data_IF_791452593303
#
_entry.id   IF_791452593303
#
_cell.length_a   1.000
_cell.length_b   1.000
_cell.length_c   1.000
_cell.angle_alpha   90.00
_cell.angle_beta   90.00
_cell.angle_gamma   90.00
#
_symmetry.space_group_name_H-M   'P 1'
#
loop_
_entity.id
_entity.type
_entity.pdbx_description
1 polymer ?
#
# COMPACT_ATOMS: atom_id res chain seq x y z
N UNK A 1 11.98 -8.96 -9.57
CA UNK A 1 12.26 -8.08 -8.78
C UNK A 1 12.18 -6.83 -9.34
N UNK A 2 11.05 -5.86 -8.88
CA UNK A 2 11.05 -4.64 -9.27
C UNK A 2 11.38 -3.63 -7.89
N UNK A 3 11.90 -2.37 -8.20
CA UNK A 3 12.19 -1.62 -7.20
C UNK A 3 11.64 -0.11 -7.39
N UNK A 4 10.84 0.13 -6.44
CA UNK A 4 9.41 1.28 -6.22
C UNK A 4 10.44 2.09 -5.68
N UNK A 5 10.35 3.77 -6.47
CA UNK A 5 10.42 4.66 -5.28
C UNK A 5 9.16 5.71 -5.50
N UNK A 6 9.36 5.66 -3.74
CA UNK A 6 8.53 6.50 -3.08
C UNK A 6 8.93 8.14 -3.80
N UNK A 7 8.50 9.09 -4.01
CA UNK A 7 8.67 10.81 -4.30
C UNK A 7 8.30 11.34 -3.02
N UNK A 8 8.77 12.00 -3.06
CA UNK A 8 8.49 13.35 -2.34
C UNK A 8 6.99 13.81 -2.09
N UNK A 9 6.03 13.43 -3.52
CA UNK A 9 4.57 13.54 -3.37
C UNK A 9 4.10 12.91 -1.98
N UNK A 10 3.38 13.65 -1.34
CA UNK A 10 2.16 13.47 -0.21
C UNK A 10 1.76 11.68 -0.53
N UNK A 11 0.94 11.52 -1.56
CA UNK A 11 0.27 10.21 -2.22
C UNK A 11 1.43 9.60 -3.38
N UNK A 12 2.38 9.89 -3.96
CA UNK A 12 2.95 8.63 -4.11
C UNK A 12 2.78 6.88 -4.19
N UNK A 13 1.55 6.88 -4.14
CA UNK A 13 1.52 5.14 -4.16
C UNK A 13 1.40 4.42 -5.35
N UNK A 14 1.57 2.89 -5.12
CA UNK A 14 1.68 2.18 -6.74
C UNK A 14 -0.20 2.02 -6.78
N UNK A 15 -0.75 2.13 -8.22
CA UNK A 15 -1.99 1.71 -8.40
C UNK A 15 -2.14 0.89 -9.52
N UNK A 16 -3.68 0.01 -9.19
CA UNK A 16 -3.80 -0.79 -10.44
C UNK A 16 -5.41 -0.84 -10.45
N UNK A 17 -6.24 -0.35 -11.82
CA UNK A 17 -7.80 0.27 -11.14
C UNK A 17 -8.14 -1.08 -12.70
N UNK A 18 -8.57 -2.20 -12.50
CA UNK A 18 -9.46 -3.17 -13.06
C UNK A 18 -10.72 -2.24 -14.11
N UNK A 19 -10.72 -2.58 -15.21
CA UNK A 19 -11.39 -1.56 -16.28
C UNK A 19 -12.86 -2.26 -15.81
N UNK A 20 -13.04 -3.27 -16.08
CA UNK A 20 -14.35 -3.67 -16.38
C UNK A 20 -14.67 -5.26 -15.28
N UNK A 21 -13.53 -5.06 -14.18
CA UNK A 21 -13.61 -6.35 -13.07
C UNK A 21 -13.42 -5.17 -11.58
N UNK A 22 -14.85 -6.03 -10.96
CA UNK A 22 -15.41 -5.69 -9.74
C UNK A 22 -14.44 -6.88 -8.70
N UNK A 23 -13.55 -6.56 -7.94
CA UNK A 23 -12.47 -7.62 -7.41
C UNK A 23 -13.69 -8.90 -6.68
N UNK A 24 -13.72 -10.35 -7.09
CA UNK A 24 -14.41 -11.04 -6.59
C UNK A 24 -13.78 -11.54 -5.00
N UNK A 25 -14.17 -10.84 -3.91
CA UNK A 25 -13.30 -10.99 -2.56
C UNK A 25 -13.84 -12.42 -1.92
N UNK A 26 -14.76 -12.87 -2.31
CA UNK A 26 -14.71 -14.36 -1.89
C UNK A 26 -14.33 -15.31 -2.56
N UNK A 27 -13.51 -15.25 -3.17
CA UNK A 27 -12.51 -15.91 -3.73
C UNK A 27 -11.25 -15.45 -3.99
N UNK A 28 -11.06 -14.15 -4.06
CA UNK A 28 -9.76 -13.79 -3.94
C UNK A 28 -9.13 -12.52 -2.65
N UNK A 29 -9.58 -13.04 -2.05
CA UNK A 29 -9.31 -11.62 -0.44
C UNK A 29 -8.06 -12.10 -0.18
N UNK A 30 -7.19 -12.76 -0.85
CA UNK A 30 -6.00 -12.78 0.02
C UNK A 30 -4.71 -12.28 -0.89
N UNK A 31 -4.39 -10.70 -0.54
CA UNK A 31 -2.79 -10.57 -1.53
C UNK A 31 -1.30 -10.83 -0.67
N UNK A 32 -0.71 -11.69 -1.96
CA UNK A 32 0.70 -11.89 -1.08
C UNK A 32 1.70 -11.18 -2.29
N UNK A 33 2.93 -10.77 -1.18
CA UNK A 33 4.22 -9.84 -1.80
C UNK A 33 5.40 -10.37 -1.02
N UNK A 34 6.29 -10.63 -2.36
CA UNK A 34 7.66 -10.42 -1.53
C UNK A 34 8.41 -9.05 -1.77
N UNK A 35 8.80 -8.81 -0.79
CA UNK A 35 9.30 -6.99 -0.06
C UNK A 35 10.61 -7.35 0.52
N UNK A 36 11.33 -6.32 0.12
CA UNK A 36 12.57 -5.76 0.77
C UNK A 36 12.61 -4.36 1.38
N UNK A 37 12.97 -4.08 2.41
CA UNK A 37 12.84 -2.96 3.62
C UNK A 37 14.40 -2.38 3.42
N UNK A 38 15.06 -1.59 2.54
CA UNK A 38 16.13 -1.43 3.05
C UNK A 38 16.60 -0.54 4.32
N UNK A 39 17.28 -0.95 5.01
CA UNK A 39 18.00 0.18 6.40
C UNK A 39 18.97 1.47 5.76
N UNK A 40 18.87 1.54 4.36
CA UNK A 40 19.81 3.10 3.68
C UNK A 40 18.67 4.16 3.53
N UNK A 41 17.14 3.76 3.74
CA UNK A 41 16.57 4.94 3.55
C UNK A 41 16.69 5.93 4.71
N UNK A 42 16.10 6.83 4.67
CA UNK A 42 16.29 7.59 5.95
C UNK A 42 14.94 8.08 6.48
N UNK A 43 15.36 7.06 7.86
CA UNK A 43 13.66 7.01 8.88
C UNK A 43 13.60 7.52 10.00
N UNK A 44 14.85 8.65 10.23
CA UNK A 44 14.39 9.40 10.98
C UNK A 44 13.83 10.81 10.74
N UNK A 45 14.12 11.44 9.69
CA UNK A 45 13.71 13.10 8.98
C UNK A 45 12.44 12.77 9.53
N UNK A 46 11.70 14.30 9.88
CA UNK A 46 10.75 14.53 9.65
C UNK A 46 10.77 15.04 8.63
N UNK A 47 9.44 15.19 7.70
CA UNK A 47 9.28 15.88 6.30
C UNK A 47 7.95 16.59 6.16
N UNK A 48 7.95 17.44 5.69
CA UNK A 48 6.42 18.29 4.88
C UNK A 48 5.11 17.69 4.99
N UNK A 49 4.09 17.76 5.43
CA UNK A 49 2.69 16.91 5.46
C UNK A 49 1.68 17.54 4.55
N UNK A 50 1.02 17.04 4.36
CA UNK A 50 -0.22 17.37 3.19
C UNK A 50 -1.14 18.33 4.02
N UNK A 51 -1.41 18.32 5.33
CA UNK A 51 -2.11 19.24 6.27
C UNK A 51 -1.37 18.44 7.55
N UNK A 52 -2.14 19.57 8.69
CA UNK A 52 -2.48 19.43 9.83
C UNK A 52 -3.20 17.87 10.35
N UNK A 53 -3.98 17.38 9.54
CA UNK A 53 -4.57 15.85 10.09
C UNK A 53 -3.34 14.96 10.15
N UNK A 54 -2.22 14.78 9.22
CA UNK A 54 -1.21 13.82 8.94
C UNK A 54 -0.19 13.59 10.49
N UNK A 55 -0.58 12.83 11.61
CA UNK A 55 0.54 12.88 12.58
C UNK A 55 1.71 12.28 12.52
N UNK A 56 2.11 11.39 11.05
CA UNK A 56 2.79 10.86 10.87
C UNK A 56 3.71 11.53 9.58
N UNK A 57 5.29 12.10 10.02
CA UNK A 57 5.93 13.14 9.35
C UNK A 57 7.38 12.29 8.95
N UNK A 58 7.46 11.05 9.44
CA UNK A 58 8.68 10.20 8.80
C UNK A 58 8.50 8.79 7.83
N UNK A 59 9.21 9.03 6.75
CA UNK A 59 8.83 7.35 6.54
C UNK A 59 9.21 6.11 7.34
N UNK A 60 8.82 5.00 7.43
CA UNK A 60 8.02 4.29 8.31
C UNK A 60 8.44 2.71 7.52
N UNK A 61 9.36 1.84 8.25
CA UNK A 61 9.50 0.14 7.55
C UNK A 61 8.38 -0.47 7.57
N UNK A 62 7.36 0.05 6.31
CA UNK A 62 6.07 -0.70 6.30
C UNK A 62 5.24 -0.99 5.05
N UNK A 63 4.89 -1.83 4.74
CA UNK A 63 3.61 -2.00 3.56
C UNK A 63 2.18 -1.34 3.85
N UNK A 64 1.55 -1.10 3.09
CA UNK A 64 -0.08 -0.92 3.11
C UNK A 64 -0.39 -1.42 1.67
N UNK A 65 -1.74 -2.68 1.70
CA UNK A 65 -2.40 -2.76 0.69
C UNK A 65 -3.64 -2.11 0.95
N UNK A 66 -4.28 -1.70 -0.17
CA UNK A 66 -6.03 -1.32 0.16
C UNK A 66 -6.61 -2.03 -1.32
N UNK A 67 -7.98 -1.91 -0.93
CA UNK A 67 -8.95 -1.62 -1.88
C UNK A 67 -9.52 -0.57 -1.93
N UNK A 68 -10.18 0.03 -3.14
CA UNK A 68 -11.07 1.13 -3.64
C UNK A 68 -11.61 0.59 -4.74
N UNK A 69 -13.09 1.73 -4.21
CA UNK A 69 -14.16 1.56 -5.38
C UNK A 69 -13.60 3.13 -6.19
N UNK A 70 -12.93 2.61 -7.39
CA UNK A 70 -13.02 3.95 -8.69
C UNK A 70 -14.00 4.58 -8.95
N UNK A 71 -15.04 4.11 -9.12
CA UNK A 71 -16.37 5.06 -9.34
C UNK A 71 -16.44 6.34 -8.62
N UNK A 72 -15.95 6.38 -7.26
CA UNK A 72 -16.10 7.58 -6.41
C UNK A 72 -14.97 8.65 -6.79
N UNK A 73 -13.96 8.20 -7.86
CA UNK A 73 -13.34 8.70 -8.75
C UNK A 73 -12.38 9.61 -7.75
N UNK A 74 -12.33 11.02 -7.87
CA UNK A 74 -10.98 11.45 -6.62
C UNK A 74 -11.40 11.08 -5.94
N UNK A 75 -12.80 10.71 -5.33
CA UNK A 75 -12.99 10.45 -3.68
C UNK A 75 -12.73 8.59 -3.29
N UNK A 76 -12.41 8.32 -4.32
CA UNK A 76 -12.07 6.79 -4.21
C UNK A 76 -11.72 5.99 -2.86
N UNK A 77 -10.80 6.83 -2.20
CA UNK A 77 -9.64 6.76 -0.86
C UNK A 77 -10.81 6.33 0.68
N UNK A 78 -11.95 7.04 -0.14
CA UNK A 78 -13.10 7.23 0.92
C UNK A 78 -13.32 5.71 1.56
N UNK A 79 -13.63 5.23 0.33
CA UNK A 79 -14.43 3.84 0.51
C UNK A 79 -13.59 3.02 0.86
N UNK A 80 -12.05 3.27 1.21
CA UNK A 80 -10.94 2.06 1.33
C UNK A 80 -10.86 0.98 2.64
N UNK A 81 -10.94 0.06 2.21
CA UNK A 81 -10.28 -1.02 2.95
C UNK A 81 -8.73 -1.25 3.23
N UNK A 82 -8.13 -0.64 4.03
CA UNK A 82 -6.48 -0.74 4.03
C UNK A 82 -6.06 -1.90 5.33
N UNK A 83 -4.77 -2.63 5.28
CA UNK A 83 -4.43 -3.61 5.99
C UNK A 83 -2.92 -3.12 5.76
N UNK A 84 -2.14 -2.90 6.65
CA UNK A 84 -0.51 -2.32 7.26
C UNK A 84 0.09 -3.29 8.10
N UNK A 85 1.15 -3.74 7.34
CA UNK A 85 1.82 -4.35 8.00
C UNK A 85 3.13 -3.57 8.53
N UNK A 86 3.23 -3.43 9.89
CA UNK A 86 4.05 -2.26 10.13
C UNK A 86 5.59 -2.78 10.69
N UNK A 87 6.13 -1.94 10.69
CA UNK A 87 7.73 -2.64 11.41
C UNK A 87 8.39 -3.07 11.31
N UNK A 88 8.28 -3.78 9.78
CA UNK A 88 8.76 -4.84 9.07
C UNK A 88 10.18 -4.66 9.15
N UNK A 89 11.41 -5.73 9.39
CA UNK A 89 12.51 -6.32 9.37
C UNK A 89 13.36 -5.77 8.23
N UNK A 90 14.17 -5.79 8.24
CA UNK A 90 14.98 -4.67 7.03
C UNK A 90 16.27 -5.56 6.77
N UNK A 91 16.68 -5.08 5.08
CA UNK A 91 17.50 -5.48 5.01
C UNK A 91 17.30 -7.38 4.68
N UNK A 92 16.08 -7.95 4.63
CA UNK A 92 15.70 -9.54 4.06
C UNK A 92 14.57 -8.89 3.29
N UNK A 93 14.81 -10.04 2.46
CA UNK A 93 12.99 -10.59 1.69
C UNK A 93 12.20 -11.03 3.14
N UNK A 94 10.88 -10.32 2.95
CA UNK A 94 9.59 -11.02 3.80
C UNK A 94 8.87 -11.75 2.94
N UNK A 95 7.68 -12.42 2.63
CA UNK A 95 6.62 -13.00 2.18
C UNK A 95 5.68 -12.50 3.41
N UNK A 96 4.67 -11.31 2.63
CA UNK A 96 4.00 -10.69 3.44
C UNK A 96 2.42 -11.30 2.65
N UNK A 97 1.38 -11.75 3.60
CA UNK A 97 0.10 -11.81 3.29
C UNK A 97 -0.58 -10.64 4.16
N UNK A 98 -1.78 -10.25 3.21
CA UNK A 98 -2.91 -9.24 3.40
C UNK A 98 -4.45 -10.04 3.56
N UNK A 99 -5.07 -10.15 4.09
CA UNK A 99 -6.51 -10.93 4.13
C UNK A 99 -7.97 -10.12 4.41
N UNK A 100 -7.85 -10.28 3.50
CA UNK A 100 -9.31 -9.24 3.13
C UNK A 100 -10.83 -10.22 3.19
N UNK A 101 -10.56 -11.28 3.76
CA UNK A 101 -11.51 -12.18 4.00
C UNK A 101 -12.84 -11.25 4.59
N UNK A 102 -12.58 -10.37 5.86
CA UNK A 102 -13.43 -9.61 6.83
C UNK A 102 -14.00 -8.71 5.95
N UNK A 103 -13.69 -8.48 4.57
CA UNK A 103 -14.88 -7.63 3.61
C UNK A 103 -15.23 -8.76 2.46
N UNK A 104 -15.25 -9.88 2.31
CA UNK A 104 -15.66 -10.34 0.86
C UNK A 104 -16.66 -10.56 0.69
N UNK A 105 -17.75 -9.70 1.40
CA UNK A 105 -19.33 -9.13 0.49
C UNK A 105 -19.02 -7.81 -0.61
N UNK A 106 -17.94 -7.28 -0.25
CA UNK A 106 -17.76 -5.92 -0.97
C UNK A 106 -17.56 -6.28 -2.26
N UNK A 107 -18.51 -6.05 -3.24
CA UNK A 107 -18.48 -5.71 -4.54
C UNK A 107 -18.45 -4.50 -5.37
N UNK A 108 -17.64 -3.42 -4.77
CA UNK A 108 -17.92 -2.29 -5.44
C UNK A 108 -16.37 -1.70 -5.54
N UNK A 109 -15.31 -2.84 -5.33
CA UNK A 109 -14.04 -2.46 -5.45
C UNK A 109 -13.54 -3.03 -6.34
N UNK A 110 -12.64 -1.81 -7.61
CA UNK A 110 -12.17 -2.59 -9.01
C UNK A 110 -10.46 -1.68 -8.76
N UNK A 111 -9.78 -1.06 -7.48
CA UNK A 111 -8.74 -0.49 -7.72
C UNK A 111 -8.16 -1.24 -6.30
N UNK A 112 -6.69 -1.45 -6.46
CA UNK A 112 -5.74 -1.82 -5.51
C UNK A 112 -4.70 -0.76 -5.74
N UNK A 113 -4.15 -0.81 -4.27
CA UNK A 113 -3.02 0.39 -4.14
C UNK A 113 -2.27 -0.40 -3.24
N UNK A 114 -1.26 -0.27 -3.54
CA UNK A 114 0.38 -0.59 -2.82
C UNK A 114 0.89 0.82 -2.03
N UNK A 115 1.29 0.76 -1.12
CA UNK A 115 1.48 1.74 -0.09
C UNK A 115 2.79 1.36 0.59
N UNK A 116 4.32 1.81 0.15
CA UNK A 116 5.24 1.71 0.89
C UNK A 116 5.41 3.05 1.51
N UNK A 117 6.05 2.71 3.00
CA UNK A 117 6.77 3.91 3.91
C UNK A 117 5.87 5.03 4.34
N UNK A 118 4.63 4.52 4.82
CA UNK A 118 3.39 5.36 5.08
C UNK A 118 3.01 6.20 3.92
N UNK A 119 2.25 7.27 4.10
CA UNK A 119 1.57 8.44 3.23
C UNK A 119 1.00 9.49 3.88
N UNK A 120 1.03 10.58 3.21
CA UNK A 120 0.72 12.05 3.64
C UNK A 120 2.01 12.85 4.18
N UNK A 121 3.18 12.68 3.88
CA UNK A 121 4.21 12.96 4.21
C UNK A 121 5.32 12.93 2.57
N UNK A 122 6.44 13.91 2.62
CA UNK A 122 6.79 13.86 2.12
C UNK A 122 8.60 13.45 1.89
N UNK A 123 8.53 12.59 2.74
CA UNK A 123 9.48 11.45 2.90
C UNK A 123 9.49 10.36 1.72
N UNK A 124 10.84 10.41 1.02
CA UNK A 124 10.79 9.63 0.05
C UNK A 124 11.83 8.45 0.68
N UNK A 125 11.85 7.41 -0.49
CA UNK A 125 12.35 6.03 -0.08
C UNK A 125 12.36 4.92 -1.45
N UNK A 126 13.50 4.35 -1.24
CA UNK A 126 13.31 3.16 -2.08
C UNK A 126 12.82 2.00 -1.43
N UNK A 127 12.37 0.58 -2.40
CA UNK A 127 11.44 -0.65 -1.87
C UNK A 127 11.56 -1.44 -2.95
N UNK A 128 11.53 -2.53 -2.51
CA UNK A 128 12.11 -3.43 -3.41
C UNK A 128 10.34 -4.04 -3.32
N UNK A 129 9.67 -5.04 -4.30
CA UNK A 129 8.90 -6.34 -4.55
C UNK A 129 8.96 -7.36 -5.24
N UNK A 130 8.39 -8.24 -5.03
CA UNK A 130 8.04 -9.36 -6.12
C UNK A 130 7.04 -10.43 -5.48
N UNK A 131 6.96 -11.17 -6.74
CA UNK A 131 5.75 -12.40 -6.56
C UNK A 131 5.07 -11.73 -5.71
N UNK A 132 4.22 -10.75 -6.64
CA UNK A 132 2.53 -10.03 -6.25
C UNK A 132 1.68 -11.50 -6.42
N UNK A 133 0.86 -11.68 -5.94
CA UNK A 133 -0.42 -12.61 -6.45
C UNK A 133 -1.70 -12.27 -5.36
N UNK A 134 -2.61 -12.42 -6.53
CA UNK A 134 -4.09 -12.65 -5.53
C UNK A 134 -4.06 -14.47 -5.03
N UNK A 135 -4.56 -14.76 -3.64
CA UNK A 135 -5.04 -15.99 -3.19
C UNK A 135 -6.19 -16.21 -2.90
N UNK A 136 -6.66 -17.30 -3.05
CA UNK A 136 -8.09 -18.31 -2.16
C UNK A 136 -7.58 -18.24 -0.34
#
# INVERSE_FOLDING_TARGET
VYRYWKSGGFYSNLAFTAAEYKFDLTTQNKVRVKVFIPSFNDYTTEHAVAGDWIANKKLLPQLAVKFQDSDMGGNAWQTQTEIVKADLEMNKWLELEFDFSGVAERTDYDRIVIQFGAEGHAGPGFFYFDDFTFAE
#
